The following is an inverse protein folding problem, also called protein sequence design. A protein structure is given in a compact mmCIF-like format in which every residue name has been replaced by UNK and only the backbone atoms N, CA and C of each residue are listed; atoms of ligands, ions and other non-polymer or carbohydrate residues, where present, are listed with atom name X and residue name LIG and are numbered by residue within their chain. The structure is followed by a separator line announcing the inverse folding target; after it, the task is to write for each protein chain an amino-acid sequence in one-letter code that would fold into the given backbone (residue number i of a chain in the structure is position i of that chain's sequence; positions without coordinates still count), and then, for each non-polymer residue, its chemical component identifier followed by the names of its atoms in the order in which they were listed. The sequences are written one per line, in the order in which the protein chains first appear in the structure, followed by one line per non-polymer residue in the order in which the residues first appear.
data_IF_153075571476
#
_entry.id   IF_153075571476
#
_cell.length_a   1.000
_cell.length_b   1.000
_cell.length_c   1.000
_cell.angle_alpha   90.00
_cell.angle_beta   90.00
_cell.angle_gamma   90.00
#
_symmetry.space_group_name_H-M   'P 1'
#
loop_
_entity.id
_entity.type
_entity.pdbx_description
1 polymer ?
#
# COMPACT_ATOMS: atom_id res chain seq x y z
N UNK A 1 30.63 -35.53 -35.39
CA UNK A 1 29.35 -36.01 -35.03
C UNK A 1 29.05 -35.27 -33.97
N UNK A 2 28.78 -34.43 -34.07
CA UNK A 2 28.80 -33.26 -33.02
C UNK A 2 26.69 -33.27 -32.04
N UNK A 3 26.31 -33.89 -32.92
CA UNK A 3 24.94 -34.00 -32.47
C UNK A 3 24.36 -34.13 -30.93
N UNK A 4 25.00 -34.22 -30.14
CA UNK A 4 24.78 -34.13 -28.82
C UNK A 4 25.10 -32.77 -28.14
N UNK A 5 25.93 -32.09 -28.66
CA UNK A 5 26.20 -30.90 -28.61
C UNK A 5 24.62 -30.12 -28.66
N UNK A 6 24.09 -30.19 -29.71
CA UNK A 6 22.56 -29.73 -30.07
C UNK A 6 21.41 -29.80 -29.23
N UNK A 7 21.40 -30.92 -28.24
CA UNK A 7 20.61 -31.50 -27.17
C UNK A 7 21.07 -31.01 -25.87
N UNK A 8 22.36 -30.53 -25.73
CA UNK A 8 22.99 -29.88 -24.66
C UNK A 8 22.43 -28.73 -24.06
N UNK A 9 22.56 -27.71 -25.62
CA UNK A 9 22.12 -26.60 -26.19
C UNK A 9 20.92 -26.02 -25.80
N UNK A 10 19.83 -27.03 -26.50
CA UNK A 10 18.66 -26.89 -26.10
C UNK A 10 18.66 -27.26 -24.71
N UNK A 11 18.80 -28.24 -23.78
CA UNK A 11 18.63 -28.50 -22.50
C UNK A 11 18.98 -27.01 -21.77
N UNK A 12 19.72 -26.68 -21.95
CA UNK A 12 20.78 -25.18 -21.07
C UNK A 12 19.41 -24.52 -21.47
N UNK A 13 18.99 -24.29 -22.49
CA UNK A 13 18.16 -23.30 -23.05
C UNK A 13 16.73 -23.09 -22.22
N UNK A 14 16.27 -24.58 -22.23
CA UNK A 14 15.01 -25.35 -21.23
C UNK A 14 15.36 -24.72 -20.17
N UNK A 15 16.80 -25.05 -19.03
CA UNK A 15 16.86 -24.85 -18.00
C UNK A 15 16.81 -23.33 -17.39
N UNK A 16 17.50 -22.27 -18.57
CA UNK A 16 17.61 -21.27 -18.32
C UNK A 16 15.74 -20.51 -18.32
N UNK A 17 15.39 -20.69 -19.10
CA UNK A 17 13.87 -20.03 -19.26
C UNK A 17 13.25 -20.80 -17.92
N UNK A 18 13.27 -21.88 -17.50
CA UNK A 18 12.53 -22.39 -16.36
C UNK A 18 13.21 -21.67 -15.17
N UNK A 19 14.37 -21.28 -14.89
CA UNK A 19 14.31 -20.69 -14.02
C UNK A 19 14.20 -18.93 -14.16
N UNK A 20 14.24 -18.67 -15.32
CA UNK A 20 13.59 -17.47 -15.65
C UNK A 20 12.48 -16.96 -14.61
N UNK A 21 11.42 -18.32 -15.47
CA UNK A 21 9.83 -18.36 -15.09
C UNK A 21 9.80 -18.62 -13.75
N UNK A 22 10.41 -19.72 -12.61
CA UNK A 22 10.22 -19.89 -11.45
C UNK A 22 11.07 -17.91 -10.73
N UNK A 23 11.59 -17.87 -11.14
CA UNK A 23 12.33 -16.82 -10.59
C UNK A 23 11.44 -16.01 -10.54
N UNK A 24 10.84 -14.89 -11.83
CA UNK A 24 9.79 -14.08 -11.87
C UNK A 24 8.02 -14.99 -11.37
N UNK A 25 7.71 -15.75 -10.85
CA UNK A 25 7.06 -16.37 -9.99
C UNK A 25 7.12 -16.49 -8.72
N UNK A 26 8.05 -16.82 -8.42
CA UNK A 26 8.69 -16.55 -6.73
C UNK A 26 8.92 -15.22 -6.69
N UNK A 27 9.20 -14.11 -7.42
CA UNK A 27 9.38 -12.79 -7.05
C UNK A 27 7.89 -11.81 -7.29
N UNK A 28 6.63 -12.56 -8.14
CA UNK A 28 5.90 -12.05 -7.92
C UNK A 28 4.62 -12.06 -6.99
N UNK A 29 5.22 -13.85 -6.77
CA UNK A 29 4.19 -14.57 -6.07
C UNK A 29 4.47 -13.74 -4.26
N UNK A 30 6.09 -13.03 -4.17
CA UNK A 30 6.66 -12.73 -2.97
C UNK A 30 5.34 -11.36 -2.81
N UNK A 31 5.70 -10.81 -4.04
CA UNK A 31 5.12 -9.08 -4.00
C UNK A 31 3.08 -9.80 -3.94
N UNK A 32 2.52 -10.40 -4.33
CA UNK A 32 1.02 -10.37 -4.41
C UNK A 32 1.25 -11.22 -2.70
N UNK A 33 1.76 -11.85 -2.17
CA UNK A 33 1.02 -12.11 -0.76
C UNK A 33 1.67 -11.24 0.21
N UNK A 34 2.38 -9.79 -0.20
CA UNK A 34 2.61 -8.28 0.59
C UNK A 34 1.49 -8.10 0.25
N UNK A 35 0.66 -7.74 -0.97
CA UNK A 35 -0.57 -6.93 -1.38
C UNK A 35 -1.94 -7.57 -1.36
N UNK A 36 -1.72 -9.29 -0.57
CA UNK A 36 -2.83 -10.11 -0.17
C UNK A 36 -3.01 -9.69 1.15
N UNK A 37 -2.05 -9.89 2.25
CA UNK A 37 -2.62 -9.53 3.49
C UNK A 37 -2.94 -8.21 3.83
N UNK A 38 -2.55 -7.04 2.48
CA UNK A 38 -2.82 -5.92 2.39
C UNK A 38 -4.20 -5.56 1.96
N UNK A 39 -4.49 -6.55 1.61
CA UNK A 39 -6.08 -6.54 0.79
C UNK A 39 -6.62 -7.76 1.86
N UNK A 40 -6.43 -8.02 2.49
CA UNK A 40 -6.99 -9.06 3.37
C UNK A 40 -7.33 -8.21 4.77
N UNK A 41 -6.44 -7.47 5.23
CA UNK A 41 -6.47 -5.88 6.32
C UNK A 41 -7.33 -5.23 5.54
N UNK A 42 -7.66 -4.80 4.36
CA UNK A 42 -8.47 -4.06 3.78
C UNK A 42 -9.99 -4.25 3.66
N UNK A 43 -10.05 -6.09 3.31
CA UNK A 43 -11.60 -6.24 3.39
C UNK A 43 -11.82 -6.66 4.24
N UNK A 44 -11.08 -7.23 5.71
CA UNK A 44 -11.88 -7.44 6.85
C UNK A 44 -12.38 -6.16 7.53
N UNK A 45 -11.55 -4.59 7.08
CA UNK A 45 -12.21 -3.21 7.56
C UNK A 45 -13.25 -3.30 6.66
N UNK A 46 -13.68 -4.16 5.08
CA UNK A 46 -14.92 -3.57 4.51
C UNK A 46 -15.53 -4.36 4.82
N UNK A 47 -15.56 -5.69 5.75
CA UNK A 47 -16.52 -6.83 6.20
C UNK A 47 -17.09 -6.42 7.32
N UNK A 48 -16.30 -5.70 8.48
CA UNK A 48 -16.48 -5.15 9.26
C UNK A 48 -16.99 -3.54 9.24
N UNK A 49 -17.74 -3.79 7.81
CA UNK A 49 -18.18 -2.38 7.39
C UNK A 49 -20.21 -2.89 7.58
N UNK A 50 -19.91 -4.30 7.45
CA UNK A 50 -21.29 -5.19 7.26
C UNK A 50 -21.84 -5.43 8.70
N UNK A 51 -20.88 -5.90 9.86
CA UNK A 51 -20.81 -6.32 10.93
C UNK A 51 -21.16 -5.12 11.43
N UNK A 52 -22.31 -4.83 11.65
CA UNK A 52 -23.11 -3.44 12.75
C UNK A 52 -22.28 -4.14 13.94
N UNK A 53 -20.92 -3.48 14.84
CA UNK A 53 -20.85 -2.94 15.92
C UNK A 53 -21.48 -2.11 16.34
N UNK A 54 -22.47 -2.48 17.49
CA UNK A 54 -22.90 -1.78 18.52
C UNK A 54 -22.10 -0.85 19.30
N UNK A 55 -21.19 -0.62 18.72
CA UNK A 55 -19.68 0.58 19.73
C UNK A 55 -19.14 1.76 18.82
N UNK A 56 -20.48 2.52 19.26
CA UNK A 56 -20.33 3.97 20.08
C UNK A 56 -18.80 4.89 19.52
N UNK A 57 -18.16 4.35 18.12
CA UNK A 57 -17.28 5.44 17.80
C UNK A 57 -17.90 6.23 16.65
N UNK A 58 -18.66 6.96 16.29
CA UNK A 58 -19.05 7.72 15.82
C UNK A 58 -18.21 8.26 14.47
N UNK A 59 -17.83 7.22 13.30
CA UNK A 59 -17.43 7.78 11.97
C UNK A 59 -18.40 8.71 11.48
N UNK A 60 -18.47 9.80 11.75
CA UNK A 60 -19.23 10.56 11.40
C UNK A 60 -19.53 10.65 9.50
N UNK A 61 -20.72 10.29 8.98
CA UNK A 61 -20.91 10.95 7.79
C UNK A 61 -20.24 11.62 7.12
N UNK A 62 -19.46 11.85 6.36
CA UNK A 62 -19.05 12.61 6.11
C UNK A 62 -19.55 13.75 4.85
N UNK A 63 -20.82 14.27 5.40
CA UNK A 63 -21.84 15.03 4.89
C UNK A 63 -21.09 15.83 3.71
N UNK A 64 -20.81 15.66 2.60
CA UNK A 64 -20.37 16.74 1.57
C UNK A 64 -21.63 17.89 1.43
N UNK A 65 -21.10 18.83 2.71
CA UNK A 65 -22.09 19.75 3.10
C UNK A 65 -21.61 20.86 1.80
N UNK A 66 -22.69 21.08 1.14
CA UNK A 66 -22.22 22.52 0.11
C UNK A 66 -21.59 23.71 0.59
N UNK A 67 -19.71 24.46 0.59
CA UNK A 67 -19.59 25.20 1.05
C UNK A 67 -20.07 26.80 1.21
N UNK A 68 -21.40 26.81 0.43
CA UNK A 68 -22.17 27.70 0.12
C UNK A 68 -22.66 28.37 0.87
N UNK A 69 -23.15 27.63 1.92
CA UNK A 69 -23.62 27.65 3.50
C UNK A 69 -23.08 27.85 4.66
N UNK A 70 -21.81 27.51 4.70
CA UNK A 70 -21.09 27.26 5.75
C UNK A 70 -20.45 29.32 6.43
N UNK A 71 -20.68 29.47 7.62
CA UNK A 71 -19.90 30.11 8.06
C UNK A 71 -17.93 30.08 7.46
N UNK A 72 -18.10 31.11 7.07
CA UNK A 72 -16.40 31.67 6.90
C UNK A 72 -15.54 31.58 8.38
N UNK A 73 -15.87 31.48 9.41
CA UNK A 73 -15.23 31.16 10.44
C UNK A 73 -14.80 29.58 10.28
N UNK A 74 -15.99 28.59 10.27
CA UNK A 74 -16.06 27.38 10.62
C UNK A 74 -15.40 26.73 9.12
N UNK A 75 -15.52 26.89 8.14
CA UNK A 75 -15.02 26.62 6.74
C UNK A 75 -13.31 26.98 7.08
N UNK A 76 -13.01 27.87 7.53
CA UNK A 76 -11.13 27.93 8.35
C UNK A 76 -11.24 26.82 9.20
N UNK A 77 -11.35 26.62 10.00
CA UNK A 77 -11.38 25.21 10.85
C UNK A 77 -11.30 24.29 10.29
N UNK A 78 -11.59 23.96 9.10
CA UNK A 78 -12.39 22.70 8.28
C UNK A 78 -10.77 22.67 7.45
N UNK A 79 -11.09 23.68 7.12
CA UNK A 79 -9.72 23.92 6.10
C UNK A 79 -8.28 23.27 6.65
N UNK A 80 -7.90 24.19 7.70
CA UNK A 80 -6.94 24.38 8.30
C UNK A 80 -6.58 22.54 9.13
N UNK A 81 -7.57 22.07 9.35
CA UNK A 81 -8.05 20.51 10.02
C UNK A 81 -7.22 19.47 8.62
N UNK A 82 -7.90 19.72 7.71
CA UNK A 82 -7.39 19.07 6.46
C UNK A 82 -6.51 19.78 5.86
N UNK A 83 -5.58 20.73 5.85
CA UNK A 83 -4.45 20.79 5.29
C UNK A 83 -3.83 20.06 6.38
N UNK A 84 -3.85 20.16 7.46
CA UNK A 84 -2.91 19.33 8.26
C UNK A 84 -2.80 17.45 8.15
N UNK A 85 -4.24 16.87 8.10
CA UNK A 85 -4.34 15.88 7.58
C UNK A 85 -3.94 15.36 6.23
N UNK A 86 -4.11 16.02 5.31
CA UNK A 86 -2.97 15.84 3.86
C UNK A 86 -1.77 16.16 4.35
N UNK A 87 -1.25 16.96 5.05
CA UNK A 87 0.19 16.83 4.75
C UNK A 87 0.92 15.63 5.98
N UNK A 88 0.00 14.71 7.10
CA UNK A 88 0.44 13.89 7.95
C UNK A 88 0.32 12.62 6.63
N UNK A 89 -0.71 12.59 5.84
CA UNK A 89 -0.88 11.46 4.74
C UNK A 89 0.11 11.22 3.85
N UNK A 90 0.70 12.35 3.49
CA UNK A 90 2.42 12.83 2.65
C UNK A 90 3.21 11.90 3.58
N UNK A 91 3.05 12.39 4.91
CA UNK A 91 4.39 11.73 5.51
C UNK A 91 4.38 10.19 6.03
N UNK A 92 3.25 9.84 6.68
CA UNK A 92 3.13 8.49 6.26
C UNK A 92 3.21 7.76 4.84
N UNK A 93 2.62 8.23 3.82
CA UNK A 93 3.13 7.81 2.34
C UNK A 93 4.92 7.23 2.56
N UNK A 94 5.55 8.28 2.73
CA UNK A 94 7.25 8.28 2.86
C UNK A 94 7.69 7.46 4.00
N UNK A 95 7.47 7.53 4.95
CA UNK A 95 7.58 6.54 6.19
C UNK A 95 7.51 5.30 5.63
N UNK A 96 6.29 4.58 5.15
CA UNK A 96 6.01 3.47 4.53
C UNK A 96 6.40 3.03 3.70
N UNK A 97 6.88 3.98 2.12
CA UNK A 97 7.79 3.66 1.02
C UNK A 97 8.90 3.40 1.53
N UNK A 98 9.67 4.00 2.61
CA UNK A 98 11.08 3.93 3.03
C UNK A 98 11.38 2.37 4.05
N UNK A 99 10.27 2.41 4.50
CA UNK A 99 10.42 1.22 5.36
C UNK A 99 10.18 0.15 4.87
N UNK A 100 9.62 0.12 3.76
CA UNK A 100 9.36 -1.42 2.64
C UNK A 100 10.82 -1.00 2.09
N UNK A 101 11.53 -0.53 2.06
CA UNK A 101 13.26 -0.91 1.35
C UNK A 101 14.00 -0.75 2.36
N UNK A 102 13.46 -0.78 3.82
CA UNK A 102 15.28 -0.73 4.25
C UNK A 102 15.74 0.11 4.57
N UNK A 103 15.49 1.52 4.28
CA UNK A 103 16.09 3.09 4.28
C UNK A 103 15.85 3.25 5.82
N UNK A 104 16.43 3.97 6.09
CA UNK A 104 16.96 5.10 7.09
C UNK A 104 15.57 6.12 7.00
N UNK A 105 15.14 5.89 8.26
CA UNK A 105 14.17 7.41 7.99
C UNK A 105 14.80 8.25 8.45
N UNK A 106 13.79 9.49 7.91
CA UNK A 106 14.42 10.79 9.08
C UNK A 106 13.70 10.86 9.85
N UNK A 107 14.82 12.33 10.93
CA UNK A 107 14.38 12.04 11.86
C UNK A 107 12.94 13.03 12.00
N UNK A 108 13.24 14.27 11.26
CA UNK A 108 11.38 15.06 11.17
C UNK A 108 10.54 13.91 11.04
N UNK A 109 10.67 13.40 9.81
CA UNK A 109 9.54 12.26 10.13
C UNK A 109 9.45 10.97 11.07
N UNK A 110 9.81 11.16 12.11
CA UNK A 110 9.37 10.16 13.08
C UNK A 110 9.08 10.84 14.80
N UNK A 111 8.87 12.34 14.44
CA UNK A 111 8.58 13.00 15.48
C UNK A 111 9.52 13.04 16.83
N UNK A 112 10.63 12.59 16.27
CA UNK A 112 12.33 13.00 17.46
C UNK A 112 12.09 14.28 17.45
N UNK A 113 11.96 14.81 18.19
CA UNK A 113 12.50 16.79 18.31
C UNK A 113 11.77 16.92 19.23
#
# INVERSE_FOLDING_TARGET
MSWWFWILLWVALCALALLFVVYLGFRLFRQMKATMQDFGAAADKLGSGFDVPDNSQTAEPRTIVSGVFLDPAEAREIYVSGKAERREARRLKRVARRAARGQRQSLRDVRLS
#
